data_IF_188275738289
#
_entry.id   IF_188275738289
#
_cell.length_a   1.000
_cell.length_b   1.000
_cell.length_c   1.000
_cell.angle_alpha   90.00
_cell.angle_beta   90.00
_cell.angle_gamma   90.00
#
_symmetry.space_group_name_H-M   'P 1'
#
loop_
_entity.id
_entity.type
_entity.pdbx_description
1 polymer ?
#
# COMPACT_ATOMS: atom_id res chain seq x y z
N UNK A 1 -43.18 16.40 21.69
CA UNK A 1 -42.03 16.89 21.51
C UNK A 1 -41.22 15.50 21.74
N UNK A 2 -40.97 14.47 21.93
CA UNK A 2 -39.81 13.65 22.50
C UNK A 2 -39.52 13.23 21.22
N UNK A 3 -39.93 13.08 20.14
CA UNK A 3 -39.37 12.17 19.09
C UNK A 3 -38.28 13.24 18.10
N UNK A 4 -37.89 14.34 18.45
CA UNK A 4 -36.40 15.21 18.04
C UNK A 4 -35.80 14.46 18.39
N UNK A 5 -34.91 13.85 19.98
CA UNK A 5 -34.24 13.39 20.39
C UNK A 5 -32.97 12.19 19.62
N UNK A 6 -33.97 11.28 18.86
CA UNK A 6 -33.61 9.90 18.60
C UNK A 6 -32.83 10.04 17.26
N UNK A 7 -33.53 11.32 16.53
CA UNK A 7 -32.79 11.42 14.95
C UNK A 7 -31.41 12.52 15.42
N UNK A 8 -31.50 12.92 16.56
CA UNK A 8 -30.25 13.59 16.86
C UNK A 8 -28.65 12.59 17.30
N UNK A 9 -29.40 11.26 17.91
CA UNK A 9 -28.41 10.37 18.31
C UNK A 9 -28.31 9.31 16.44
N UNK A 10 -29.05 9.55 16.04
CA UNK A 10 -28.49 8.74 14.96
C UNK A 10 -27.74 9.02 13.98
N UNK A 11 -27.99 9.89 13.76
CA UNK A 11 -27.03 11.16 12.58
C UNK A 11 -25.47 11.28 13.22
N UNK A 12 -25.37 11.96 14.68
CA UNK A 12 -24.06 11.41 15.27
C UNK A 12 -23.52 9.99 15.51
N UNK A 13 -24.16 8.82 15.16
CA UNK A 13 -23.74 7.37 14.77
C UNK A 13 -23.03 7.12 13.34
N UNK A 14 -24.27 8.04 12.65
CA UNK A 14 -23.61 7.99 10.72
C UNK A 14 -22.21 8.88 10.41
N UNK A 15 -21.56 9.63 11.38
CA UNK A 15 -20.60 10.36 11.16
C UNK A 15 -19.05 9.95 12.09
N UNK A 16 -19.18 8.55 12.46
CA UNK A 16 -17.86 8.13 12.37
C UNK A 16 -16.83 8.16 11.39
N UNK A 17 -15.99 8.88 11.17
CA UNK A 17 -14.97 8.96 10.36
C UNK A 17 -14.57 7.80 10.72
N UNK A 18 -14.28 6.50 9.42
CA UNK A 18 -13.35 5.77 9.30
C UNK A 18 -11.68 6.46 9.33
N UNK A 19 -11.18 6.72 10.05
CA UNK A 19 -10.08 7.04 10.05
C UNK A 19 -9.16 5.35 10.33
N UNK A 20 -8.88 5.43 8.88
CA UNK A 20 -7.85 4.25 8.41
C UNK A 20 -6.76 4.62 9.25
N UNK A 21 -6.34 4.33 9.88
CA UNK A 21 -5.10 4.51 10.56
C UNK A 21 -3.73 4.04 9.76
N UNK A 22 -3.31 5.23 8.67
CA UNK A 22 -1.96 5.01 7.86
C UNK A 22 -0.88 3.78 9.10
N UNK A 23 -0.55 2.45 7.99
CA UNK A 23 0.49 1.97 8.61
C UNK A 23 1.54 2.62 8.77
N UNK A 24 2.37 2.32 10.26
CA UNK A 24 3.50 2.96 10.13
C UNK A 24 5.15 2.44 9.57
N UNK A 25 5.36 2.91 8.22
CA UNK A 25 6.69 2.44 7.51
C UNK A 25 7.79 2.83 8.06
N UNK A 26 8.93 2.34 8.31
CA UNK A 26 10.26 2.74 8.83
C UNK A 26 11.52 2.23 8.16
N UNK A 27 12.20 2.98 7.44
CA UNK A 27 13.68 2.54 6.76
C UNK A 27 14.23 1.91 8.00
N UNK A 28 15.25 0.60 7.34
CA UNK A 28 15.73 0.47 8.25
C UNK A 28 17.33 0.00 7.33
N UNK A 29 17.22 0.06 5.95
CA UNK A 29 18.60 0.03 5.12
C UNK A 29 18.19 -0.39 3.85
N UNK A 30 19.67 -0.10 2.73
CA UNK A 30 18.94 -0.71 1.40
C UNK A 30 20.19 -2.22 1.49
N UNK A 31 20.27 -2.94 0.55
CA UNK A 31 20.82 -3.69 0.31
C UNK A 31 22.15 -3.04 -0.88
N UNK A 32 23.03 -3.21 -0.87
CA UNK A 32 23.71 -3.21 -2.44
C UNK A 32 24.06 -1.83 -2.95
N UNK A 33 24.78 -1.38 -2.18
CA UNK A 33 24.68 0.50 -2.35
C UNK A 33 23.62 1.34 -2.57
N UNK A 34 22.38 0.95 -1.79
CA UNK A 34 21.39 1.87 -2.19
C UNK A 34 20.61 1.68 -3.61
N UNK A 35 20.33 0.33 -3.68
CA UNK A 35 19.58 -0.59 -4.80
C UNK A 35 19.19 -1.35 -4.11
N UNK A 36 17.70 -1.47 -4.46
CA UNK A 36 16.81 -2.40 -3.59
C UNK A 36 17.04 -3.84 -3.93
N UNK A 37 16.59 -4.74 -3.06
CA UNK A 37 15.45 -4.87 -1.72
C UNK A 37 16.31 -3.48 -0.79
N UNK A 38 15.36 -3.05 -0.30
CA UNK A 38 15.33 -2.51 0.63
C UNK A 38 14.75 -2.98 2.15
N UNK A 39 15.83 -2.79 3.25
CA UNK A 39 14.84 -3.21 4.38
C UNK A 39 14.01 -2.57 5.30
N UNK A 40 13.04 -2.84 5.39
CA UNK A 40 11.49 -1.96 5.87
C UNK A 40 10.93 -2.19 7.11
N UNK A 41 10.56 -1.71 7.88
CA UNK A 41 9.43 -2.34 9.37
C UNK A 41 8.31 -1.56 9.12
N UNK A 42 7.21 -2.41 8.75
CA UNK A 42 5.78 -1.76 9.17
C UNK A 42 5.18 -2.28 10.10
N UNK A 43 5.70 -1.26 11.76
CA UNK A 43 5.34 -1.68 12.72
C UNK A 43 6.48 -1.84 13.45
N UNK A 44 6.26 -3.55 13.41
CA UNK A 44 7.35 -4.54 13.98
C UNK A 44 7.56 -5.80 12.97
N UNK A 45 6.79 -5.49 11.51
CA UNK A 45 6.71 -6.51 10.55
C UNK A 45 8.20 -6.27 10.00
N UNK A 46 8.85 -7.10 9.88
CA UNK A 46 10.08 -6.51 8.87
C UNK A 46 9.89 -7.24 7.51
N UNK A 47 9.84 -5.85 6.91
CA UNK A 47 9.55 -6.27 5.10
C UNK A 47 11.00 -5.89 4.20
N UNK A 48 10.89 -6.59 2.91
CA UNK A 48 12.30 -6.41 2.19
C UNK A 48 11.01 -6.15 0.96
N UNK A 49 11.41 -4.93 0.42
CA UNK A 49 10.62 -4.01 -0.98
C UNK A 49 11.17 -3.78 -1.41
N UNK A 50 10.85 -3.21 -3.21
CA UNK A 50 11.87 -2.53 -3.71
C UNK A 50 11.16 -1.40 -3.94
N UNK A 51 12.02 -0.18 -4.18
CA UNK A 51 11.50 1.23 -4.35
C UNK A 51 10.71 1.29 -6.25
N UNK A 52 10.05 2.15 -6.08
CA UNK A 52 9.15 2.50 -7.07
C UNK A 52 9.52 3.38 -7.89
N UNK A 53 10.60 4.50 -7.67
CA UNK A 53 11.22 5.42 -7.95
C UNK A 53 12.33 5.85 -7.57
N UNK A 54 13.20 6.54 -8.64
CA UNK A 54 14.33 7.15 -8.02
C UNK A 54 15.00 8.93 -7.74
N UNK A 55 13.66 9.18 -7.87
CA UNK A 55 13.44 10.83 -7.42
C UNK A 55 13.03 11.14 -5.90
N UNK A 56 12.27 9.92 -5.16
CA UNK A 56 12.17 10.16 -3.77
C UNK A 56 13.46 9.66 -3.19
N UNK A 57 13.31 9.99 -1.68
CA UNK A 57 14.84 9.68 -1.19
C UNK A 57 14.06 8.87 0.18
N UNK A 58 14.49 8.28 1.10
CA UNK A 58 14.62 7.79 2.64
C UNK A 58 15.69 7.55 3.28
N UNK A 59 15.92 7.89 4.35
CA UNK A 59 17.54 7.73 5.36
C UNK A 59 16.98 6.25 6.43
N UNK A 60 18.12 6.44 7.12
CA UNK A 60 17.73 5.29 8.43
C UNK A 60 17.51 5.32 9.42
N UNK A 61 16.37 4.79 9.28
CA UNK A 61 15.66 5.44 10.82
C UNK A 61 14.44 6.47 10.75
N UNK A 62 14.47 6.51 9.18
CA UNK A 62 12.79 7.81 8.93
C UNK A 62 11.68 6.64 8.96
N UNK A 63 10.64 7.31 9.52
CA UNK A 63 9.56 6.56 9.29
C UNK A 63 8.59 7.66 8.96
N UNK A 64 7.06 6.78 8.41
CA UNK A 64 6.35 8.24 7.60
C UNK A 64 4.71 7.12 7.57
N UNK A 65 3.84 7.58 7.07
CA UNK A 65 2.48 7.34 7.17
C UNK A 65 2.40 6.63 5.78
N UNK A 66 2.10 5.02 5.74
CA UNK A 66 1.81 4.65 4.23
C UNK A 66 0.46 3.80 4.11
N UNK A 67 -0.08 3.86 2.85
CA UNK A 67 -1.18 3.07 2.57
C UNK A 67 -0.81 1.95 2.26
N UNK A 68 -1.24 0.74 2.88
CA UNK A 68 -1.08 -0.65 2.45
C UNK A 68 -1.96 -1.40 1.82
N UNK A 69 -1.67 -1.08 0.20
CA UNK A 69 -3.42 -1.54 -0.83
C UNK A 69 -2.41 -2.98 -1.59
N UNK A 70 -3.53 -3.82 -1.80
CA UNK A 70 -3.25 -5.24 -2.01
C UNK A 70 -3.62 -4.76 -3.42
N UNK A 71 -2.60 -5.16 -4.57
CA UNK A 71 -2.31 -4.87 -5.84
C UNK A 71 -3.43 -4.74 -6.53
N UNK A 72 -4.53 -5.85 -6.49
CA UNK A 72 -5.91 -6.09 -6.88
C UNK A 72 -7.06 -4.81 -7.10
N UNK A 73 -6.35 -3.89 -6.08
CA UNK A 73 -7.10 -2.87 -6.00
C UNK A 73 -7.19 -1.45 -7.31
N UNK A 74 -5.94 -2.26 -8.11
CA UNK A 74 -5.69 -1.23 -9.32
C UNK A 74 -6.13 -2.05 -10.39
N UNK A 75 -6.56 -3.04 -10.42
CA UNK A 75 -6.91 -4.04 -11.51
C UNK A 75 -7.72 -3.15 -12.39
N UNK A 76 -7.78 -2.82 -13.54
CA UNK A 76 -8.21 -2.15 -14.83
C UNK A 76 -7.94 -0.69 -14.36
N UNK A 77 -7.30 -0.30 -13.73
CA UNK A 77 -6.91 1.04 -13.36
C UNK A 77 -6.61 2.09 -14.57
N UNK A 78 -6.90 1.38 -16.05
CA UNK A 78 -7.11 2.23 -17.08
C UNK A 78 -7.45 3.19 -17.15
N UNK A 79 -7.93 4.01 -16.23
CA UNK A 79 -9.09 5.12 -15.92
C UNK A 79 -7.83 6.27 -15.14
N UNK A 80 -7.37 6.87 -16.40
CA UNK A 80 -6.81 8.18 -16.78
C UNK A 80 -5.60 9.07 -16.11
N UNK A 81 -4.73 8.45 -15.48
CA UNK A 81 -3.65 9.31 -14.87
C UNK A 81 -1.99 8.49 -15.00
N UNK A 82 -2.14 7.35 -14.66
CA UNK A 82 -0.99 6.26 -14.45
C UNK A 82 -0.13 5.22 -15.46
N UNK A 83 -1.29 5.23 -16.38
CA UNK A 83 -1.00 4.41 -17.97
C UNK A 83 -0.22 2.71 -17.31
N UNK A 84 -1.00 2.02 -16.49
CA UNK A 84 -0.81 0.76 -16.13
C UNK A 84 0.67 0.66 -15.11
N UNK A 85 1.19 1.53 -15.07
CA UNK A 85 2.35 1.56 -14.15
C UNK A 85 2.33 0.87 -12.69
N UNK A 86 0.91 0.51 -12.15
CA UNK A 86 1.18 -0.52 -11.12
C UNK A 86 1.17 -2.07 -11.74
N UNK A 87 0.17 -2.33 -12.77
CA UNK A 87 0.31 -3.43 -13.47
C UNK A 87 1.59 -4.16 -14.05
N UNK A 88 2.88 -3.26 -14.56
CA UNK A 88 4.20 -2.60 -14.61
C UNK A 88 5.08 -3.85 -13.59
N UNK A 89 4.99 -2.85 -13.01
CA UNK A 89 5.29 -2.61 -11.06
C UNK A 89 5.20 -4.14 -10.40
N UNK A 90 4.10 -4.60 -10.78
CA UNK A 90 3.79 -5.92 -9.87
C UNK A 90 4.18 -7.19 -10.60
N UNK A 91 4.87 -7.42 -12.08
CA UNK A 91 5.33 -7.74 -13.26
C UNK A 91 6.45 -7.88 -12.94
N UNK A 92 7.00 -6.95 -12.76
CA UNK A 92 8.23 -6.53 -12.77
C UNK A 92 9.55 -7.16 -10.95
N UNK A 93 8.26 -6.85 -10.27
CA UNK A 93 8.65 -7.19 -8.84
C UNK A 93 8.68 -8.69 -8.61
N UNK A 94 7.29 -9.22 -9.74
CA UNK A 94 7.68 -10.60 -9.70
C UNK A 94 8.33 -11.49 -10.25
N UNK A 95 9.54 -11.07 -10.86
CA UNK A 95 10.01 -11.88 -11.49
C UNK A 95 11.36 -11.59 -10.84
N UNK A 96 11.73 -11.41 -9.76
CA UNK A 96 13.29 -11.24 -8.20
C UNK A 96 13.36 -12.54 -8.20
N UNK A 97 12.41 -13.93 -8.06
CA UNK A 97 13.22 -14.87 -7.73
C UNK A 97 13.86 -15.61 -9.01
N UNK A 98 13.79 -15.12 -10.13
CA UNK A 98 14.75 -15.36 -11.63
C UNK A 98 15.89 -14.33 -12.34
N UNK A 99 15.75 -13.11 -11.42
CA UNK A 99 16.38 -11.65 -11.84
C UNK A 99 16.98 -11.31 -10.79
N UNK A 100 18.33 -11.21 -11.09
CA UNK A 100 19.32 -10.13 -10.19
C UNK A 100 18.44 -8.84 -9.47
N UNK A 101 18.76 -8.72 -8.29
CA UNK A 101 17.95 -7.34 -7.53
C UNK A 101 18.25 -5.91 -8.04
N UNK A 102 19.38 -5.87 -8.50
CA UNK A 102 19.68 -4.39 -9.48
C UNK A 102 18.47 -4.65 -10.86
N UNK A 103 18.63 -5.25 -11.32
CA UNK A 103 17.79 -5.42 -12.49
C UNK A 103 16.68 -5.51 -12.68
N UNK A 104 15.92 -5.82 -11.56
CA UNK A 104 14.98 -5.75 -11.04
C UNK A 104 14.54 -4.52 -10.37
N UNK A 105 15.02 -3.47 -9.50
CA UNK A 105 15.43 -2.30 -8.69
C UNK A 105 15.18 -1.26 -9.81
N UNK A 106 16.32 -1.33 -11.24
CA UNK A 106 16.23 -0.40 -12.47
C UNK A 106 15.45 -0.48 -13.13
N UNK A 107 14.27 -1.84 -13.44
CA UNK A 107 13.08 -1.89 -14.09
C UNK A 107 12.51 -1.13 -13.35
N UNK A 108 11.95 -1.21 -12.15
CA UNK A 108 10.71 -0.54 -11.40
C UNK A 108 11.32 1.09 -11.34
N UNK A 109 12.10 1.58 -11.34
CA UNK A 109 12.72 2.89 -11.29
C UNK A 109 12.00 3.82 -13.12
N UNK A 110 12.22 2.77 -14.45
CA UNK A 110 11.76 3.50 -15.17
C UNK A 110 10.61 3.25 -15.70
N UNK A 111 9.36 2.52 -14.87
CA UNK A 111 7.74 2.91 -15.07
C UNK A 111 7.44 4.22 -14.58
N UNK A 112 7.70 4.56 -13.25
CA UNK A 112 7.20 5.88 -13.07
C UNK A 112 8.17 6.95 -13.40
N UNK A 113 9.64 6.85 -13.68
CA UNK A 113 10.45 7.46 -14.80
C UNK A 113 10.22 7.30 -15.95
N UNK A 114 9.79 7.80 -16.82
CA UNK A 114 9.82 7.88 -18.24
C UNK A 114 10.75 8.73 -18.79
N UNK A 115 11.33 9.21 -18.51
CA UNK A 115 12.68 10.33 -18.33
C UNK A 115 13.98 9.72 -18.67
N UNK A 116 13.90 8.87 -18.11
CA UNK A 116 15.30 7.81 -17.83
C UNK A 116 15.03 6.66 -18.60
N UNK A 117 14.24 6.08 -19.14
CA UNK A 117 14.26 5.06 -20.24
C UNK A 117 15.27 5.17 -20.96
N UNK A 118 16.14 3.69 -21.17
CA UNK A 118 17.46 3.70 -21.56
C UNK A 118 19.06 3.99 -21.09
N UNK A 119 18.71 4.80 -19.89
CA UNK A 119 20.22 5.33 -18.89
C UNK A 119 20.77 3.76 -18.31
N UNK A 120 19.50 2.73 -18.00
CA UNK A 120 20.09 2.19 -17.25
C UNK A 120 20.62 0.52 -18.32
N UNK A 121 20.86 -0.43 -17.07
CA UNK A 121 21.27 -1.54 -18.28
C UNK A 121 20.71 -2.53 -18.88
N UNK A 122 20.59 -2.90 -20.32
CA UNK A 122 20.07 -4.00 -21.07
C UNK A 122 19.18 -4.92 -20.43
N UNK A 123 19.51 -5.40 -19.95
CA UNK A 123 18.72 -6.30 -19.04
C UNK A 123 17.17 -5.99 -18.36
N UNK A 124 17.04 -4.72 -17.68
CA UNK A 124 16.59 -4.03 -16.83
C UNK A 124 15.32 -3.32 -17.72
N UNK A 125 16.19 -2.72 -19.04
CA UNK A 125 15.33 -2.01 -20.24
C UNK A 125 14.46 -3.33 -21.11
N UNK A 126 14.73 -4.27 -20.96
CA UNK A 126 14.47 -5.67 -21.57
C UNK A 126 13.20 -5.68 -20.69
N UNK A 127 13.07 -6.11 -19.35
CA UNK A 127 12.68 -6.34 -18.02
C UNK A 127 11.29 -5.25 -18.07
N UNK A 128 11.25 -3.92 -18.30
CA UNK A 128 10.65 -3.10 -18.26
C UNK A 128 9.60 -3.20 -19.59
N UNK A 129 10.21 -3.04 -20.97
CA UNK A 129 9.55 -3.34 -21.87
C UNK A 129 8.53 -4.99 -21.61
N UNK A 130 8.79 -5.62 -21.06
CA UNK A 130 7.98 -6.88 -21.05
C UNK A 130 7.46 -6.61 -20.29
N UNK A 131 7.21 -6.04 -19.08
CA UNK A 131 6.02 -5.35 -18.14
C UNK A 131 5.16 -4.56 -19.01
N UNK A 132 5.28 -3.69 -19.64
CA UNK A 132 4.92 -3.18 -20.52
C UNK A 132 3.68 -3.28 -21.65
N UNK A 133 4.55 -4.52 -22.34
CA UNK A 133 3.97 -5.09 -23.30
C UNK A 133 2.94 -6.32 -22.38
N UNK A 134 2.83 -6.73 -21.28
CA UNK A 134 2.15 -7.42 -20.11
C UNK A 134 0.91 -6.94 -19.78
N UNK A 135 1.40 -5.50 -19.28
CA UNK A 135 0.43 -4.87 -19.02
C UNK A 135 -0.88 -4.32 -20.32
N UNK A 136 -0.35 -3.73 -21.22
CA UNK A 136 -1.05 -4.13 -22.79
C UNK A 136 -1.37 -4.53 -22.64
N UNK A 137 -1.60 -6.25 -22.63
CA UNK A 137 -1.95 -7.26 -22.59
C UNK A 137 -3.25 -7.84 -22.37
N UNK A 138 -3.13 -7.11 -20.61
CA UNK A 138 -3.95 -7.33 -19.77
C UNK A 138 -4.84 -5.68 -19.75
N UNK A 139 -4.96 -5.17 -20.05
CA UNK A 139 -5.62 -4.15 -20.26
C UNK A 139 -7.27 -4.35 -19.91
N UNK A 140 -7.76 -3.38 -19.53
CA UNK A 140 -9.41 -4.37 -19.31
C UNK A 140 -9.46 -5.63 -18.83
N UNK A 141 -8.57 -6.56 -18.30
CA UNK A 141 -8.85 -7.82 -17.59
C UNK A 141 -9.32 -7.54 -16.10
N UNK A 142 -10.61 -7.52 -15.94
CA UNK A 142 -10.77 -7.56 -14.32
C UNK A 142 -10.84 -9.06 -13.68
N UNK A 143 -10.46 -10.09 -14.51
CA UNK A 143 -10.59 -11.07 -14.24
C UNK A 143 -8.97 -11.66 -13.46
N UNK A 144 -8.47 -11.53 -12.83
CA UNK A 144 -7.69 -12.21 -11.89
C UNK A 144 -6.28 -11.65 -12.56
N UNK A 145 -5.98 -10.90 -12.99
CA UNK A 145 -4.33 -11.08 -12.68
C UNK A 145 -3.52 -11.19 -11.76
N UNK A 146 -2.78 -12.59 -11.49
CA UNK A 146 -2.88 -13.15 -10.46
C UNK A 146 -1.15 -12.22 -10.16
N UNK A 147 -0.66 -11.95 -10.49
CA UNK A 147 0.72 -11.19 -10.35
C UNK A 147 0.59 -9.51 -9.75
N UNK A 148 -1.01 -8.88 -10.00
CA UNK A 148 -1.14 -7.76 -9.15
C UNK A 148 -1.68 -8.09 -7.95
N UNK A 149 -2.63 -9.20 -7.66
CA UNK A 149 -3.11 -9.69 -6.89
C UNK A 149 -2.04 -10.42 -5.76
N UNK A 150 -0.77 -10.66 -6.30
CA UNK A 150 0.41 -10.99 -5.42
C UNK A 150 0.77 -10.30 -5.34
N UNK A 151 1.02 -8.69 -5.29
CA UNK A 151 1.67 -7.67 -5.00
C UNK A 151 1.07 -6.49 -3.87
N UNK A 152 1.66 -5.88 -3.29
CA UNK A 152 1.63 -5.04 -2.19
C UNK A 152 2.36 -3.81 -2.31
N UNK A 153 1.36 -2.93 -2.40
CA UNK A 153 2.11 -1.44 -2.66
C UNK A 153 2.03 -0.37 -1.01
N UNK A 154 2.92 0.01 -1.39
CA UNK A 154 3.25 0.62 0.38
C UNK A 154 3.05 1.96 0.03
N UNK A 155 2.21 2.72 -0.05
CA UNK A 155 2.32 4.27 -1.03
C UNK A 155 1.90 5.24 0.31
N UNK A 156 2.91 6.38 -0.02
CA UNK A 156 3.47 7.62 1.21
C UNK A 156 1.46 7.89 1.13
N UNK A 157 1.44 8.54 2.14
CA UNK A 157 0.06 8.86 2.60
C UNK A 157 -0.40 10.25 2.69
N UNK A 158 0.69 11.05 2.18
CA UNK A 158 0.83 12.57 2.49
C UNK A 158 0.87 13.27 4.11
N UNK A 159 1.53 11.94 4.76
CA UNK A 159 1.54 12.49 6.27
C UNK A 159 2.62 13.10 6.71
N UNK A 160 3.25 13.24 7.99
CA UNK A 160 4.92 13.93 8.54
C UNK A 160 5.09 13.05 8.56
N UNK A 161 6.74 12.84 8.28
CA UNK A 161 8.18 12.50 8.13
C UNK A 161 9.02 12.34 9.20
N UNK A 162 9.41 11.24 9.71
CA UNK A 162 10.22 11.55 11.22
C UNK A 162 11.16 12.31 11.29
N UNK A 163 11.97 12.44 10.00
CA UNK A 163 13.75 12.64 9.89
C UNK A 163 13.86 13.40 8.20
N UNK A 164 12.76 14.26 7.72
CA UNK A 164 12.76 14.19 6.22
C UNK A 164 13.82 14.62 6.11
N UNK A 165 14.91 14.08 5.56
CA UNK A 165 16.28 14.84 4.36
C UNK A 165 15.67 15.75 3.27
N UNK A 166 16.03 16.12 2.61
CA UNK A 166 16.09 17.61 1.62
C UNK A 166 15.00 17.50 1.23
N UNK A 167 13.71 17.81 1.71
CA UNK A 167 12.52 18.08 1.80
C UNK A 167 12.02 17.02 0.43
N UNK A 168 12.33 16.25 0.21
CA UNK A 168 11.72 15.15 -0.76
C UNK A 168 10.64 14.25 0.24
N UNK A 169 9.31 14.24 -0.69
CA UNK A 169 8.49 12.88 -0.55
C UNK A 169 9.35 11.15 -0.20
N UNK A 170 9.04 10.82 0.70
CA UNK A 170 9.35 9.39 1.29
C UNK A 170 9.04 8.41 0.12
N UNK A 171 9.86 7.19 -0.71
CA UNK A 171 9.36 6.52 -1.70
C UNK A 171 8.52 5.90 -1.81
N UNK A 172 8.00 5.17 -2.83
CA UNK A 172 6.91 4.27 -2.62
C UNK A 172 7.34 3.09 -2.77
N UNK A 173 6.80 1.80 -2.36
CA UNK A 173 7.46 0.74 -2.11
C UNK A 173 6.26 -0.23 -3.00
N UNK A 174 7.03 -1.74 -3.39
CA UNK A 174 6.53 -2.62 -3.89
C UNK A 174 7.17 -3.63 -3.20
N UNK A 175 6.30 -4.70 -3.09
CA UNK A 175 6.59 -6.13 -2.46
C UNK A 175 5.45 -7.01 -3.32
N UNK A 176 6.35 -8.14 -3.66
CA UNK A 176 5.22 -9.44 -4.07
C UNK A 176 5.04 -10.62 -3.08
N UNK A 177 4.51 -11.92 -3.09
CA UNK A 177 4.12 -12.64 -2.08
C UNK A 177 4.87 -14.00 -2.75
N UNK A 178 5.60 -13.43 -3.73
CA UNK A 178 6.38 -14.93 -4.68
C UNK A 178 7.51 -14.59 -4.21
N UNK A 179 8.28 -13.36 -3.53
CA UNK A 179 9.74 -13.01 -2.99
C UNK A 179 9.48 -13.22 -1.43
N UNK A 180 9.20 -14.80 -1.57
CA UNK A 180 9.87 -15.36 0.03
C UNK A 180 9.48 -14.40 1.09
N UNK A 181 8.94 -13.02 0.93
CA UNK A 181 8.43 -12.19 1.51
C UNK A 181 7.46 -12.99 2.19
N UNK A 182 7.36 -13.17 3.80
CA UNK A 182 6.66 -13.15 4.81
C UNK A 182 5.33 -11.73 4.77
N UNK A 183 4.95 -11.94 3.51
CA UNK A 183 3.78 -10.59 3.27
C UNK A 183 2.97 -11.15 4.25
N UNK A 184 2.49 -11.12 5.51
CA UNK A 184 1.64 -10.76 5.53
C UNK A 184 -0.02 -10.29 4.87
N UNK A 185 -0.21 -11.43 4.71
CA UNK A 185 -1.99 -10.98 4.44
C UNK A 185 -2.54 -10.56 4.99
N UNK A 186 -2.25 -9.63 5.95
CA UNK A 186 -2.99 -8.55 6.20
C UNK A 186 -4.16 -8.27 5.25
N UNK A 187 -4.98 -9.27 4.93
CA UNK A 187 -6.70 -8.59 4.77
C UNK A 187 -6.59 -7.53 6.10
N UNK A 188 -7.14 -6.98 6.09
CA UNK A 188 -7.48 -5.58 7.33
C UNK A 188 -7.87 -6.42 8.28
N UNK A 189 -7.10 -6.63 9.08
CA UNK A 189 -7.83 -7.24 10.62
C UNK A 189 -8.17 -6.02 11.12
N UNK A 190 -9.29 -6.25 11.36
CA UNK A 190 -9.78 -5.10 11.69
C UNK A 190 -9.08 -5.01 13.52
N UNK A 191 -8.09 -3.97 13.85
CA UNK A 191 -7.77 -4.15 15.08
C UNK A 191 -8.05 -4.18 16.20
N UNK A 192 -7.75 -4.90 17.48
CA UNK A 192 -8.28 -5.23 18.69
C UNK A 192 -9.17 -3.98 19.39
N UNK A 193 -8.29 -2.51 19.01
CA UNK A 193 -9.45 -1.76 19.67
C UNK A 193 -10.96 -1.14 18.55
N UNK A 194 -10.94 -1.42 17.33
CA UNK A 194 -12.13 -1.23 16.77
C UNK A 194 -13.02 -2.08 16.89
N UNK A 195 -12.12 -3.84 17.59
CA UNK A 195 -13.27 -4.62 18.13
C UNK A 195 -13.63 -4.39 19.69
N UNK A 196 -13.34 -4.28 20.17
CA UNK A 196 -13.40 -3.21 21.15
C UNK A 196 -14.37 -2.02 21.25
N UNK A 197 -14.16 -1.12 20.39
CA UNK A 197 -14.94 0.13 20.11
C UNK A 197 -16.14 -0.46 19.32
N UNK A 198 -16.19 -0.90 19.21
CA UNK A 198 -17.82 -1.55 18.10
C UNK A 198 -18.10 -2.59 19.26
N UNK A 199 -17.33 -3.36 20.07
CA UNK A 199 -18.50 -4.06 20.88
C UNK A 199 -18.74 -3.36 22.28
N UNK A 200 -17.76 -2.23 22.63
CA UNK A 200 -18.57 -1.61 23.60
C UNK A 200 -19.74 -0.08 23.26
N UNK A 201 -19.78 0.00 22.00
CA UNK A 201 -21.05 0.86 20.89
C UNK A 201 -22.17 -0.28 21.51
N UNK A 202 -22.07 -1.31 21.25
CA UNK A 202 -23.37 -2.95 21.19
C UNK A 202 -23.60 -2.62 22.54
N UNK A 203 -22.76 -2.73 23.63
CA UNK A 203 -23.55 -2.87 24.97
C UNK A 203 -24.15 -1.71 25.14
N UNK A 204 -23.65 -0.20 24.87
CA UNK A 204 -24.12 0.71 25.09
C UNK A 204 -25.49 0.82 24.13
N UNK A 205 -25.78 0.53 22.94
CA UNK A 205 -27.02 0.36 22.80
C UNK A 205 -28.11 -0.42 23.22
N UNK A 206 -27.52 -1.75 24.03
CA UNK A 206 -28.65 -2.47 24.36
C UNK A 206 -28.85 -1.62 25.73
N UNK A 207 -28.14 -1.46 26.40
CA UNK A 207 -28.14 -0.61 27.79
C UNK A 207 -29.45 0.66 27.38
N UNK A 208 -29.41 1.37 26.05
CA UNK A 208 -30.73 2.20 25.74
C UNK A 208 -32.11 1.73 25.74
N UNK A 209 -31.89 0.52 24.89
CA UNK A 209 -32.87 -0.42 24.68
C UNK A 209 -33.59 -0.86 25.93
N UNK A 210 -32.69 -1.31 26.63
CA UNK A 210 -33.44 -2.02 27.57
C UNK A 210 -34.23 -0.92 28.82
N UNK A 211 -33.42 0.40 28.70
CA UNK A 211 -34.26 1.40 29.46
C UNK A 211 -35.70 1.96 28.56
N UNK A 212 -35.69 1.68 27.28
CA UNK A 212 -36.89 2.32 26.60
C UNK A 212 -37.68 1.16 27.10
N UNK A 213 -38.02 -0.22 26.85
CA UNK A 213 -38.66 -1.25 27.13
C UNK A 213 -39.47 -1.02 28.63
N UNK A 214 -38.54 -0.55 29.72
CA UNK A 214 -39.13 -0.39 30.96
C UNK A 214 -39.75 0.89 31.55
N UNK A 215 -40.20 1.68 30.19
CA UNK A 215 -40.75 2.72 30.52
C UNK A 215 -42.27 2.91 29.90
N UNK A 216 -42.75 1.43 29.77
CA UNK A 216 -43.79 1.14 29.92
C UNK A 216 -44.77 1.08 31.50
#
# INVERSE_FOLDING_TARGET
MKRFGVIAAIICLAMTPVLAKADTMTFTGASNNGIGPYSLTDGSTALSLFGMNDQDGVKHGESWGANVVNGSAFAGSALSTTGFQYEEEAYIAGQYNGTNASTVQYALWQVFDSLNIGNYNSSSNALASAAFNFALANVGDTAGNTLLANATFYIWDGGNVTHQDQNLPPENYVGSSSVGNTISNNSPVPEPSSLLLFGSGLIGLAGLLRRAVWSE
#
